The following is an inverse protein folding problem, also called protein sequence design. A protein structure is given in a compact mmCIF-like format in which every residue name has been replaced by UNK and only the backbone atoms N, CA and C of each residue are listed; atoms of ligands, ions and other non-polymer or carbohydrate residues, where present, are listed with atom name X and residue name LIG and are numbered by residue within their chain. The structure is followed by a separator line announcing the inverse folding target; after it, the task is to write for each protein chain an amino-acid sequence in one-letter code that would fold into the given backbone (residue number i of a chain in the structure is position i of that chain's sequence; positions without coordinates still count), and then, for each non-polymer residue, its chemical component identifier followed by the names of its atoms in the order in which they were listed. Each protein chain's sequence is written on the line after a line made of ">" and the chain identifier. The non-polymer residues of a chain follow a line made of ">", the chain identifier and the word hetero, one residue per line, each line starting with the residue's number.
data_IF_538784835916
#
_entry.id   IF_538784835916
#
_cell.length_a   1.000
_cell.length_b   1.000
_cell.length_c   1.000
_cell.angle_alpha   90.00
_cell.angle_beta   90.00
_cell.angle_gamma   90.00
#
_symmetry.space_group_name_H-M   'P 1'
#
loop_
_entity.id
_entity.type
_entity.pdbx_description
1 polymer ?
#
# COMPACT_ATOMS: atom_id res chain seq x y z
N UNK A 1 -2.73 1.04 -10.55
CA UNK A 1 -1.63 -0.11 -10.21
C UNK A 1 -0.62 -0.11 -10.85
N UNK A 2 0.65 -0.24 -10.22
CA UNK A 2 1.97 0.16 -10.49
C UNK A 2 2.18 -1.46 -11.63
N UNK A 3 3.10 -1.53 -12.32
CA UNK A 3 3.11 -2.45 -13.11
C UNK A 3 4.06 -3.66 -12.38
N UNK A 4 4.93 -3.64 -11.52
CA UNK A 4 5.21 -4.53 -10.38
C UNK A 4 4.10 -5.23 -9.48
N UNK A 5 3.49 -4.63 -9.15
CA UNK A 5 2.01 -4.88 -8.38
C UNK A 5 1.59 -5.21 -9.14
N UNK A 6 1.22 -5.72 -10.50
CA UNK A 6 0.39 -6.56 -10.94
C UNK A 6 0.72 -7.60 -11.48
N UNK A 7 2.04 -7.50 -11.84
CA UNK A 7 3.18 -8.91 -11.80
C UNK A 7 3.62 -9.68 -10.62
N UNK A 8 3.30 -8.76 -9.46
CA UNK A 8 3.38 -10.52 -8.41
C UNK A 8 1.45 -10.41 -7.98
N UNK A 9 0.64 -9.71 -8.14
CA UNK A 9 -0.84 -10.29 -8.12
C UNK A 9 -1.23 -11.40 -8.90
N UNK A 10 -0.40 -11.27 -10.49
CA UNK A 10 -0.22 -12.52 -11.32
C UNK A 10 0.06 -13.39 -11.04
N UNK A 11 0.94 -13.30 -10.51
CA UNK A 11 2.15 -14.70 -10.16
C UNK A 11 1.35 -15.25 -8.94
N UNK A 12 0.54 -14.62 -7.87
CA UNK A 12 0.12 -15.04 -6.63
C UNK A 12 -1.65 -15.20 -6.93
N UNK A 13 -2.32 -14.79 -7.62
CA UNK A 13 -4.05 -14.99 -8.15
C UNK A 13 -4.00 -16.92 -8.32
N UNK A 14 -3.36 -17.61 -8.35
CA UNK A 14 -3.40 -19.21 -8.75
C UNK A 14 -4.04 -19.33 -6.98
N UNK A 15 -3.59 -18.68 -5.69
CA UNK A 15 -3.31 -19.23 -4.84
C UNK A 15 -4.96 -18.25 -4.03
N UNK A 16 -6.20 -19.60 -4.02
CA UNK A 16 -7.52 -18.42 -3.56
C UNK A 16 -7.65 -17.78 -2.10
N UNK A 17 -7.03 -18.42 -1.51
CA UNK A 17 -7.08 -17.36 -0.58
C UNK A 17 -6.48 -15.61 -0.45
N UNK A 18 -5.95 -15.61 -1.88
CA UNK A 18 -5.32 -14.18 -1.97
C UNK A 18 -6.52 -13.41 -2.68
N UNK A 19 -7.47 -13.85 -3.33
CA UNK A 19 -8.54 -13.11 -3.79
C UNK A 19 -9.45 -12.38 -3.02
N UNK A 20 -9.72 -11.34 -4.03
CA UNK A 20 -10.23 -9.64 -3.46
C UNK A 20 -9.44 -9.38 -2.39
N UNK A 21 -8.41 -9.56 -2.51
CA UNK A 21 -7.25 -8.77 -2.09
C UNK A 21 -7.15 -7.41 -2.40
N UNK A 22 -7.37 -6.42 -0.84
CA UNK A 22 -7.30 -4.78 -1.07
C UNK A 22 -5.75 -4.71 -0.92
N UNK A 23 -5.25 -4.60 -2.19
CA UNK A 23 -3.89 -4.11 -2.80
C UNK A 23 -3.46 -3.07 -2.56
N UNK A 24 -1.86 -3.06 -1.49
CA UNK A 24 -1.29 -1.68 -1.50
C UNK A 24 -0.17 -1.45 -2.31
N UNK A 25 0.18 -0.27 -2.46
CA UNK A 25 0.99 0.15 -3.35
C UNK A 25 1.99 1.57 -2.62
N UNK A 26 2.97 1.67 -2.40
CA UNK A 26 3.70 2.94 -1.84
C UNK A 26 4.65 3.19 -2.76
N UNK A 27 5.06 4.58 -2.88
CA UNK A 27 6.13 5.18 -4.05
C UNK A 27 5.92 6.73 -3.76
N UNK A 28 7.66 7.11 -3.99
CA UNK A 28 7.80 9.02 -3.76
C UNK A 28 6.83 9.69 -4.61
N UNK A 29 6.26 10.75 -4.44
CA UNK A 29 5.12 11.66 -4.67
C UNK A 29 5.36 12.24 -5.89
N UNK A 30 6.78 12.50 -6.00
CA UNK A 30 7.46 13.60 -7.23
C UNK A 30 8.85 12.36 -8.03
N UNK A 31 9.12 12.78 -8.98
CA UNK A 31 10.32 12.19 -9.36
C UNK A 31 11.65 12.60 -8.49
N UNK A 32 11.88 12.99 -8.04
CA UNK A 32 13.11 13.27 -6.90
C UNK A 32 12.65 12.20 -5.92
N UNK A 33 11.50 12.59 -5.20
CA UNK A 33 10.95 11.84 -4.04
C UNK A 33 10.83 10.05 -4.16
N UNK A 34 10.81 9.77 -5.27
CA UNK A 34 10.75 8.54 -6.08
C UNK A 34 12.42 7.95 -5.72
N UNK A 35 13.56 8.72 -6.28
CA UNK A 35 14.94 8.63 -6.23
C UNK A 35 15.33 8.50 -4.84
N UNK A 36 14.48 8.96 -3.83
CA UNK A 36 15.23 9.54 -2.53
C UNK A 36 14.20 7.55 -1.27
N UNK A 37 13.39 7.51 -1.82
CA UNK A 37 12.87 6.98 -1.06
C UNK A 37 12.71 5.37 -1.07
N UNK A 38 13.83 4.75 -1.71
CA UNK A 38 14.60 3.76 -1.71
C UNK A 38 13.48 2.65 -1.64
N UNK A 39 14.18 1.19 -1.91
CA UNK A 39 13.14 -0.07 -2.15
C UNK A 39 12.08 -0.22 -0.82
N UNK A 40 10.73 0.09 -0.83
CA UNK A 40 9.96 -0.77 -0.43
C UNK A 40 9.44 -2.12 -0.02
N UNK A 41 9.30 -2.41 1.21
CA UNK A 41 9.07 -3.73 1.39
C UNK A 41 8.01 -3.93 2.36
N UNK A 42 6.79 -4.96 2.00
CA UNK A 42 5.36 -5.02 2.76
C UNK A 42 5.51 -6.09 3.19
N UNK A 43 5.08 -6.19 4.80
CA UNK A 43 4.90 -7.20 6.33
C UNK A 43 3.56 -7.43 6.15
N UNK A 44 2.88 -8.51 5.98
CA UNK A 44 3.24 -9.76 5.30
C UNK A 44 3.73 -9.87 3.68
N UNK A 45 2.97 -8.72 3.36
CA UNK A 45 2.89 -8.62 1.53
C UNK A 45 1.80 -7.12 1.42
N UNK A 46 2.18 -6.93 0.29
CA UNK A 46 1.49 -5.47 -0.46
C UNK A 46 -0.10 -5.86 -0.10
N UNK A 47 -0.75 -6.58 1.07
CA UNK A 47 -2.21 -6.10 0.73
C UNK A 47 -2.63 -7.00 1.91
N UNK A 48 -4.19 -6.31 2.02
CA UNK A 48 -4.94 -7.14 2.69
C UNK A 48 -5.73 -7.99 2.44
N UNK A 49 -6.22 -9.42 2.52
CA UNK A 49 -6.83 -10.26 1.97
C UNK A 49 -8.23 -10.50 2.25
N UNK A 50 -9.14 -10.28 1.23
CA UNK A 50 -10.87 -10.44 1.22
C UNK A 50 -11.39 -10.98 2.61
N UNK A 51 -10.90 -11.96 3.15
CA UNK A 51 -11.36 -12.82 3.88
C UNK A 51 -11.49 -11.68 5.31
N UNK A 52 -10.83 -10.94 5.72
CA UNK A 52 -11.07 -9.76 6.63
C UNK A 52 -12.57 -8.83 6.73
N UNK A 53 -12.85 -8.97 5.58
CA UNK A 53 -13.87 -8.22 5.31
C UNK A 53 -15.14 -9.24 4.76
N UNK A 54 -17.09 -8.58 5.09
CA UNK A 54 -16.94 -7.55 5.87
C UNK A 54 -16.92 -7.05 7.15
N UNK A 55 -17.00 -5.59 7.53
CA UNK A 55 -17.05 -5.84 9.11
C UNK A 55 -18.40 -5.32 9.05
N UNK A 56 -18.62 -6.55 10.20
CA UNK A 56 -20.61 -6.45 10.51
C UNK A 56 -20.72 -6.06 12.22
N UNK A 57 -19.88 -5.65 13.06
CA UNK A 57 -19.84 -4.79 14.37
C UNK A 57 -19.28 -6.08 15.52
N UNK A 58 -18.78 -7.68 15.00
CA UNK A 58 -18.46 -8.32 15.65
C UNK A 58 -17.07 -8.08 16.48
N UNK A 59 -17.58 -8.44 18.02
CA UNK A 59 -16.60 -8.12 19.44
C UNK A 59 -15.38 -8.72 19.03
N UNK A 60 -14.12 -7.84 19.10
CA UNK A 60 -12.84 -8.48 19.18
C UNK A 60 -12.25 -8.65 17.55
N UNK A 61 -13.22 -8.15 16.59
CA UNK A 61 -12.49 -7.50 15.20
C UNK A 61 -11.19 -7.06 15.55
N UNK A 62 -10.38 -7.46 14.56
CA UNK A 62 -8.88 -6.70 14.76
C UNK A 62 -9.29 -6.39 13.33
N UNK A 63 -8.96 -5.20 12.74
CA UNK A 63 -8.72 -4.56 11.79
C UNK A 63 -7.76 -5.18 10.87
N UNK A 64 -7.68 -5.65 9.74
CA UNK A 64 -6.17 -5.96 8.86
C UNK A 64 -5.16 -4.50 8.99
N UNK A 65 -3.69 -4.80 8.86
CA UNK A 65 -2.78 -3.88 8.54
C UNK A 65 -1.86 -4.65 8.20
N UNK A 66 -0.96 -3.64 7.19
CA UNK A 66 -0.03 -3.86 6.47
C UNK A 66 0.84 -3.04 6.88
N UNK A 67 2.37 -3.89 6.82
CA UNK A 67 3.53 -2.60 7.28
C UNK A 67 3.94 -2.53 6.42
N UNK A 68 4.69 -1.13 5.74
CA UNK A 68 5.50 -0.38 4.44
C UNK A 68 6.97 -0.19 5.23
N UNK A 69 7.95 -0.70 5.39
CA UNK A 69 9.39 -0.57 5.78
C UNK A 69 9.83 -0.19 4.40
N UNK A 70 10.66 0.74 4.75
CA UNK A 70 11.53 1.89 3.95
C UNK A 70 12.36 1.62 3.91
N UNK A 71 13.17 0.49 3.22
CA UNK A 71 14.69 -0.25 3.40
C UNK A 71 15.78 0.13 3.96
N UNK A 72 16.25 1.86 2.83
CA UNK A 72 16.89 2.59 2.53
C UNK A 72 17.15 4.16 2.22
N UNK A 73 16.10 4.58 2.40
CA UNK A 73 15.83 5.73 2.43
C UNK A 73 16.36 6.91 2.66
N UNK A 74 16.89 8.25 1.38
CA UNK A 74 17.62 8.99 1.20
C UNK A 74 17.65 9.43 3.00
N UNK A 75 18.76 10.07 3.26
CA UNK A 75 19.14 10.57 4.58
C UNK A 75 19.44 12.22 4.60
N UNK A 76 18.94 13.09 4.79
CA UNK A 76 19.14 14.55 5.21
C UNK A 76 18.13 15.46 4.39
N UNK A 77 17.35 14.83 3.82
CA UNK A 77 16.04 15.01 2.81
C UNK A 77 14.61 15.06 3.18
N UNK A 78 13.91 15.70 2.76
CA UNK A 78 12.27 15.27 3.04
C UNK A 78 11.75 14.48 1.72
N UNK A 79 11.19 13.53 2.13
CA UNK A 79 10.47 12.64 1.43
C UNK A 79 9.37 12.57 1.72
N UNK A 80 8.18 12.85 0.14
CA UNK A 80 7.03 12.57 -0.01
C UNK A 80 6.84 11.49 -0.05
N UNK A 81 5.81 10.93 0.39
CA UNK A 81 5.51 9.36 0.13
C UNK A 81 3.86 9.44 -0.10
N UNK A 82 3.54 8.20 -1.03
CA UNK A 82 2.03 8.13 -1.07
C UNK A 82 1.93 6.96 -1.59
N UNK A 83 1.64 6.49 -0.56
CA UNK A 83 0.69 5.13 -0.53
C UNK A 83 -1.30 5.03 -0.95
N UNK A 84 -1.68 4.05 -1.97
CA UNK A 84 -2.21 4.09 -2.84
C UNK A 84 -3.15 2.24 -2.36
N UNK A 85 -4.21 2.31 -2.04
CA UNK A 85 -4.74 0.98 -2.00
C UNK A 85 -5.40 0.54 -3.59
N UNK A 86 -5.28 -0.59 -3.78
CA UNK A 86 -6.42 -0.93 -5.08
C UNK A 86 -7.73 -2.60 -4.99
N UNK A 87 -8.47 -2.26 -4.92
CA UNK A 87 -9.63 -2.77 -5.15
C UNK A 87 -10.53 -2.33 -6.10
N UNK A 88 -11.50 -3.06 -6.52
CA UNK A 88 -12.68 -3.06 -7.53
C UNK A 88 -13.75 -1.83 -7.52
N UNK A 89 -14.18 -1.74 -5.58
CA UNK A 89 -14.96 -0.56 -5.17
C UNK A 89 -14.03 0.66 -4.66
N UNK A 90 -12.51 0.50 -4.99
CA UNK A 90 -11.84 1.17 -4.25
C UNK A 90 -11.66 2.79 -5.41
N UNK A 91 -12.97 3.91 -5.72
CA UNK A 91 -12.21 4.42 -6.92
C UNK A 91 -12.11 5.93 -6.11
N UNK A 92 -11.09 6.28 -7.56
CA UNK A 92 -10.19 7.68 -6.78
C UNK A 92 -11.39 8.76 -6.83
N UNK A 93 -11.51 9.61 -5.49
CA UNK A 93 -12.28 10.85 -5.43
C UNK A 93 -11.08 12.07 -6.22
N UNK A 94 -11.49 13.10 -6.86
CA UNK A 94 -10.79 14.00 -6.78
C UNK A 94 -10.59 15.40 -5.92
N UNK A 95 -11.34 15.02 -4.91
CA UNK A 95 -11.71 15.95 -3.91
C UNK A 95 -11.13 15.53 -2.34
N UNK A 96 -11.49 14.52 -2.68
CA UNK A 96 -11.05 13.43 -1.10
C UNK A 96 -10.00 12.28 -1.53
N UNK A 97 -9.25 11.80 -0.49
CA UNK A 97 -8.24 10.96 -0.73
C UNK A 97 -8.34 9.74 -0.38
N UNK A 98 -9.38 9.25 -1.04
CA UNK A 98 -10.57 8.08 -0.96
C UNK A 98 -9.05 6.66 -1.65
N UNK A 99 -9.09 5.97 -0.65
CA UNK A 99 -7.71 4.63 -0.84
C UNK A 99 -6.38 5.41 -1.07
N UNK A 100 -6.26 6.94 -0.03
CA UNK A 100 -5.14 6.80 -0.14
C UNK A 100 -4.24 7.57 1.11
N UNK A 101 -3.08 7.89 1.11
CA UNK A 101 -2.57 8.25 2.53
C UNK A 101 -1.44 8.73 1.89
N UNK A 102 -1.14 10.14 1.99
CA UNK A 102 0.45 10.93 1.66
C UNK A 102 0.81 11.41 2.91
N UNK A 103 1.93 11.18 3.72
CA UNK A 103 3.22 11.45 4.92
C UNK A 103 4.37 12.40 4.05
N UNK A 104 4.75 12.78 5.00
CA UNK A 104 6.50 13.20 4.87
C UNK A 104 7.41 12.81 5.55
N UNK A 105 8.08 12.41 5.45
CA UNK A 105 9.66 11.60 6.02
C UNK A 105 10.63 12.37 5.92
N UNK A 106 11.31 12.87 7.14
CA UNK A 106 12.64 13.00 6.90
C UNK A 106 13.44 12.19 7.94
N UNK A 107 15.00 11.58 7.74
CA UNK A 107 15.68 10.77 8.51
C UNK A 107 16.85 11.71 8.21
N UNK A 108 17.10 11.94 10.09
CA UNK A 108 18.95 12.69 10.23
C UNK A 108 19.74 12.18 10.09
#
# INVERSE_FOLDING_TARGET
>A
MPRNLRNYINEKSVEAHTWETVWVSCDGENAADKEFIGPVRYIPGPGVPGYYFPYTGQKGYLPPLVAVQLEMPQAGVVINVECKTWAANIKPHKDKPIGTVKFQLMID
#
